data_IF_981809803841
#
_entry.id   IF_981809803841
#
_cell.length_a   1.000
_cell.length_b   1.000
_cell.length_c   1.000
_cell.angle_alpha   90.00
_cell.angle_beta   90.00
_cell.angle_gamma   90.00
#
_symmetry.space_group_name_H-M   'P 1'
#
loop_
_entity.id
_entity.type
_entity.pdbx_description
1 polymer ?
#
# COMPACT_ATOMS: atom_id res chain seq x y z
N UNK A 1 47.40 -4.12 -14.58
CA UNK A 1 46.28 -3.56 -14.21
C UNK A 1 45.68 -4.50 -12.82
N UNK A 2 45.65 -3.99 -11.43
CA UNK A 2 45.37 -5.09 -10.61
C UNK A 2 44.25 -5.61 -10.62
N UNK A 3 43.63 -6.97 -10.68
CA UNK A 3 42.31 -7.04 -10.30
C UNK A 3 42.67 -7.97 -8.79
N UNK A 4 42.04 -6.64 -8.00
CA UNK A 4 41.77 -6.91 -6.66
C UNK A 4 40.38 -6.57 -6.13
N UNK A 5 39.13 -8.28 -6.50
CA UNK A 5 38.07 -8.47 -5.84
C UNK A 5 38.43 -8.22 -4.13
N UNK A 6 38.94 -7.20 -3.56
CA UNK A 6 38.56 -7.72 -2.02
C UNK A 6 37.70 -6.52 -1.52
N UNK A 7 36.36 -6.92 -2.49
CA UNK A 7 34.92 -6.18 -1.79
C UNK A 7 34.59 -7.54 -0.44
N UNK A 8 34.80 -6.42 0.92
CA UNK A 8 34.44 -6.65 1.92
C UNK A 8 32.68 -7.48 1.94
N UNK A 9 32.36 -8.75 2.76
CA UNK A 9 31.29 -9.59 2.84
C UNK A 9 30.62 -8.33 3.26
N UNK A 10 29.12 -8.20 2.61
CA UNK A 10 27.81 -7.17 2.58
C UNK A 10 28.08 -6.00 2.03
N UNK A 11 29.36 -5.59 1.02
CA UNK A 11 29.68 -4.72 0.07
C UNK A 11 29.50 -4.42 -1.07
N UNK A 12 29.11 -4.08 -2.08
CA UNK A 12 29.03 -3.67 -3.30
C UNK A 12 30.00 -3.10 -3.68
N UNK A 13 30.74 -3.77 -4.98
CA UNK A 13 31.74 -3.13 -6.10
C UNK A 13 31.60 -2.01 -6.05
N UNK A 14 30.50 -1.80 -6.47
CA UNK A 14 30.06 0.13 -7.25
C UNK A 14 28.83 0.71 -5.89
N UNK A 15 28.51 1.68 -5.89
CA UNK A 15 27.99 2.71 -5.20
C UNK A 15 26.50 1.88 -5.57
N UNK A 16 25.36 1.11 -5.20
CA UNK A 16 24.10 1.17 -5.35
C UNK A 16 22.99 2.49 -5.54
N UNK A 17 23.67 3.55 -5.34
CA UNK A 17 23.07 4.69 -5.55
C UNK A 17 23.49 5.44 -6.40
N UNK A 18 22.62 5.90 -6.80
CA UNK A 18 23.06 7.45 -8.26
C UNK A 18 23.14 8.54 -7.59
N UNK A 19 22.75 8.62 -6.27
CA UNK A 19 22.89 9.93 -5.65
C UNK A 19 23.02 9.66 -4.37
N UNK A 20 23.73 10.56 -3.26
CA UNK A 20 23.35 10.36 -1.86
C UNK A 20 22.12 10.39 -1.53
N UNK A 21 21.29 9.53 -0.96
CA UNK A 21 20.13 9.71 -0.30
C UNK A 21 20.24 10.40 1.08
N UNK A 22 18.97 11.69 0.76
CA UNK A 22 18.97 12.76 2.31
C UNK A 22 18.12 11.78 3.29
N UNK A 23 19.10 12.16 4.75
CA UNK A 23 18.80 11.56 5.94
C UNK A 23 17.48 12.58 6.50
N UNK A 24 17.25 13.49 5.83
CA UNK A 24 16.11 14.86 6.90
C UNK A 24 14.91 14.39 5.86
N UNK A 25 14.61 13.68 4.62
CA UNK A 25 13.01 13.53 3.99
C UNK A 25 13.34 11.96 4.57
N UNK A 26 14.10 11.22 4.75
CA UNK A 26 14.00 9.80 5.41
C UNK A 26 13.31 9.66 6.74
N UNK A 27 14.04 10.22 8.01
CA UNK A 27 13.49 10.86 9.44
C UNK A 27 12.27 11.22 9.24
N UNK A 28 11.67 11.85 8.33
CA UNK A 28 10.35 12.59 8.04
C UNK A 28 9.19 11.29 8.15
N UNK A 29 9.63 11.08 7.09
CA UNK A 29 8.71 9.61 6.43
C UNK A 29 8.62 8.55 7.57
N UNK A 30 9.63 8.27 8.01
CA UNK A 30 10.06 7.38 9.32
C UNK A 30 8.94 7.84 10.53
N UNK A 31 9.17 9.31 10.79
CA UNK A 31 8.31 9.56 11.85
C UNK A 31 6.66 9.39 11.30
N UNK A 32 6.19 9.63 10.00
CA UNK A 32 4.98 10.13 9.08
C UNK A 32 4.31 8.62 9.20
N UNK A 33 5.12 7.39 9.12
CA UNK A 33 4.62 6.04 9.16
C UNK A 33 4.57 5.32 10.23
N UNK A 34 5.36 5.54 11.04
CA UNK A 34 5.26 5.64 12.53
C UNK A 34 4.11 6.31 13.28
N UNK A 35 3.60 7.62 13.45
CA UNK A 35 2.75 7.87 13.53
C UNK A 35 0.93 7.62 13.38
N UNK A 36 1.18 7.06 12.03
CA UNK A 36 0.30 6.60 11.38
C UNK A 36 0.19 5.24 11.61
N UNK A 37 1.07 4.09 11.82
CA UNK A 37 0.89 2.76 12.37
C UNK A 37 0.46 2.74 14.03
N UNK A 38 0.93 3.39 14.59
CA UNK A 38 0.29 3.97 16.06
C UNK A 38 -1.07 4.14 16.05
N UNK A 39 -1.46 5.18 15.12
CA UNK A 39 -2.75 5.79 14.98
C UNK A 39 -3.78 4.92 14.89
N UNK A 40 -3.30 4.20 13.82
CA UNK A 40 -4.19 2.56 13.32
C UNK A 40 -4.55 1.65 14.29
N UNK A 41 -3.31 1.53 14.98
CA UNK A 41 -3.61 0.62 16.71
C UNK A 41 -4.58 1.14 17.39
N UNK A 42 -4.10 2.38 18.03
CA UNK A 42 -5.07 3.52 18.64
C UNK A 42 -6.55 2.59 18.18
N UNK A 43 -6.85 3.21 17.16
CA UNK A 43 -8.34 3.49 16.14
C UNK A 43 -9.11 1.65 16.50
N UNK A 44 -8.26 0.85 16.38
CA UNK A 44 -8.26 -0.26 16.59
C UNK A 44 -9.40 -0.97 17.92
N UNK A 45 -8.69 -0.03 19.06
CA UNK A 45 -9.54 -0.54 20.60
C UNK A 45 -11.06 0.63 20.01
N UNK A 46 -11.03 1.52 19.89
CA UNK A 46 -12.66 2.46 20.33
C UNK A 46 -13.69 1.79 19.19
N UNK A 47 -13.23 0.88 18.20
CA UNK A 47 -14.01 0.50 17.05
C UNK A 47 -14.25 -1.00 17.06
N UNK A 48 -13.41 -1.51 17.76
CA UNK A 48 -13.27 -2.78 18.18
C UNK A 48 -13.26 -4.13 16.88
N UNK A 49 -12.15 -3.28 16.13
CA UNK A 49 -12.07 -3.52 15.10
C UNK A 49 -10.97 -4.09 14.22
N UNK A 50 -10.79 -5.76 13.89
CA UNK A 50 -9.28 -6.01 13.81
C UNK A 50 -8.88 -5.52 12.16
N UNK A 51 -9.46 -5.16 11.67
CA UNK A 51 -9.13 -4.66 10.09
C UNK A 51 -8.32 -4.02 9.69
N UNK A 52 -7.78 -3.18 10.26
CA UNK A 52 -6.56 -2.91 10.41
C UNK A 52 -5.06 -3.02 10.53
N UNK A 53 -5.24 -4.32 10.69
CA UNK A 53 -4.25 -5.03 11.16
C UNK A 53 -3.30 -5.10 10.06
N UNK A 54 -3.37 -5.36 9.25
CA UNK A 54 -2.56 -5.27 7.52
C UNK A 54 -1.84 -3.95 7.51
N UNK A 55 -2.90 -2.80 7.60
CA UNK A 55 -2.32 -1.55 7.41
C UNK A 55 -1.37 -1.10 8.44
N UNK A 56 -1.59 -1.35 9.84
CA UNK A 56 -0.70 -1.70 10.88
C UNK A 56 0.59 -1.58 10.38
N UNK A 57 1.13 -2.99 9.56
CA UNK A 57 2.00 -4.22 9.48
C UNK A 57 2.37 -3.18 8.72
N UNK A 58 1.93 -3.12 6.95
CA UNK A 58 2.30 -2.33 6.25
C UNK A 58 2.90 -0.66 6.10
N UNK A 59 2.38 -0.12 7.06
CA UNK A 59 2.86 1.29 7.80
C UNK A 59 4.07 1.35 8.33
N UNK A 60 4.62 -0.22 9.52
CA UNK A 60 5.23 -0.47 9.70
C UNK A 60 6.83 -0.32 8.91
N UNK A 61 6.12 -1.27 7.84
CA UNK A 61 7.30 -1.74 6.74
C UNK A 61 7.53 -0.31 6.25
N UNK A 62 7.03 0.43 5.58
CA UNK A 62 6.88 1.58 5.21
C UNK A 62 7.96 2.68 6.03
N UNK A 63 7.43 2.30 7.28
CA UNK A 63 8.56 3.14 8.26
C UNK A 63 9.67 2.22 8.92
N UNK A 64 10.19 1.44 8.87
CA UNK A 64 11.16 0.64 8.19
C UNK A 64 12.77 0.78 7.48
N UNK A 65 11.83 0.95 6.14
CA UNK A 65 12.08 0.96 4.91
C UNK A 65 12.58 2.47 5.13
N UNK A 66 12.30 3.28 5.63
CA UNK A 66 13.12 4.73 5.50
C UNK A 66 14.18 4.62 6.36
N UNK A 67 13.84 3.80 7.66
CA UNK A 67 14.99 4.38 8.80
C UNK A 67 16.23 3.37 7.75
N UNK A 68 15.92 2.24 7.34
CA UNK A 68 17.40 1.94 6.08
C UNK A 68 17.73 2.37 5.18
N UNK A 69 16.71 3.40 4.85
CA UNK A 69 17.18 4.22 4.05
C UNK A 69 17.88 5.29 4.37
N UNK A 70 17.76 6.09 5.83
CA UNK A 70 18.48 6.70 6.33
C UNK A 70 19.58 6.59 6.96
N UNK A 71 20.49 5.43 6.65
CA UNK A 71 21.44 4.21 6.89
C UNK A 71 22.18 4.06 6.05
N UNK A 72 21.43 4.30 4.91
CA UNK A 72 22.33 4.12 3.38
C UNK A 72 22.88 5.30 3.06
N UNK A 73 22.57 6.17 3.99
CA UNK A 73 23.37 7.90 3.16
C UNK A 73 25.07 7.44 4.02
N UNK A 74 25.09 6.64 4.89
CA UNK A 74 26.49 6.57 5.99
C UNK A 74 27.12 6.08 5.02
N UNK A 75 27.02 4.67 3.93
CA UNK A 75 27.46 4.05 3.43
C UNK A 75 26.47 3.56 1.97
N UNK A 76 26.78 4.01 1.32
CA UNK A 76 26.14 3.89 -0.30
C UNK A 76 26.50 2.27 -1.27
N UNK A 77 27.81 1.95 -0.40
CA UNK A 77 27.83 0.29 -1.24
C UNK A 77 27.36 -0.56 -0.56
N UNK A 78 26.90 -0.78 1.43
CA UNK A 78 26.38 -1.09 2.07
C UNK A 78 25.15 -1.95 1.39
N UNK A 79 25.28 -3.14 1.09
CA UNK A 79 23.92 -3.75 0.57
C UNK A 79 22.68 -3.84 1.27
N UNK A 80 22.99 -4.58 2.79
CA UNK A 80 21.85 -4.72 3.28
C UNK A 80 21.08 -3.59 3.75
N UNK A 81 21.27 -2.55 4.13
CA UNK A 81 20.33 -1.14 4.18
C UNK A 81 19.65 -0.99 2.79
N UNK A 82 20.44 -1.08 1.50
CA UNK A 82 19.84 -1.39 0.06
C UNK A 82 18.62 -1.86 0.13
N UNK A 83 19.62 -3.35 0.27
CA UNK A 83 18.63 -4.36 -0.12
C UNK A 83 17.02 -4.15 0.59
N UNK A 84 17.02 -4.17 2.28
CA UNK A 84 15.98 -4.18 2.99
C UNK A 84 14.59 -2.85 2.66
N UNK A 85 15.26 -1.69 2.32
CA UNK A 85 14.25 -0.87 2.16
C UNK A 85 13.78 -0.92 0.92
N UNK A 86 14.16 -1.37 -0.26
CA UNK A 86 13.59 -1.73 -1.34
C UNK A 86 12.71 -2.75 -1.05
N UNK A 87 13.29 -4.20 -0.47
CA UNK A 87 12.10 -5.12 -0.16
C UNK A 87 10.81 -4.58 0.59
N UNK A 88 10.75 -3.75 1.63
CA UNK A 88 10.06 -3.19 2.13
C UNK A 88 9.09 -2.41 1.63
N UNK A 89 9.63 -1.44 0.70
CA UNK A 89 8.70 -0.33 -0.20
C UNK A 89 7.66 -1.57 -1.32
N UNK A 90 8.53 -2.58 -1.55
CA UNK A 90 8.11 -3.12 -2.29
C UNK A 90 6.65 -4.31 -1.72
N UNK A 91 7.08 -4.62 -0.60
CA UNK A 91 6.13 -5.69 0.44
C UNK A 91 4.88 -4.92 0.87
N UNK A 92 5.11 -3.54 1.18
CA UNK A 92 4.47 -2.79 2.18
C UNK A 92 2.78 -2.77 1.42
N UNK A 93 3.11 -1.84 0.15
CA UNK A 93 2.02 -1.68 -0.61
C UNK A 93 0.48 -2.72 -0.53
N UNK A 94 1.32 -3.90 -0.39
CA UNK A 94 0.52 -4.85 -0.38
C UNK A 94 -0.46 -4.97 1.07
N UNK A 95 -0.12 -5.23 1.81
CA UNK A 95 -0.89 -4.72 3.81
C UNK A 95 -1.66 -3.43 3.43
N UNK A 96 -1.44 -2.69 2.83
CA UNK A 96 -2.57 -1.37 2.33
C UNK A 96 -3.46 -2.03 1.95
N UNK A 97 -3.63 -2.41 0.59
CA UNK A 97 -4.31 -2.67 -0.39
C UNK A 97 -5.67 -3.65 0.82
N UNK A 98 -4.77 -4.67 1.10
CA UNK A 98 -5.82 -5.52 1.94
C UNK A 98 -6.78 -5.14 2.83
N UNK A 99 -6.54 -3.58 3.44
CA UNK A 99 -7.17 -2.81 3.99
C UNK A 99 -8.37 -2.20 3.71
N UNK A 100 -7.80 -1.75 2.25
CA UNK A 100 -9.27 -1.37 1.76
C UNK A 100 -10.18 -2.26 0.93
N UNK A 101 -9.96 -3.25 0.38
CA UNK A 101 -10.81 -4.54 0.36
C UNK A 101 -11.47 -4.71 1.77
N UNK A 102 -11.11 -4.72 3.09
CA UNK A 102 -11.76 -4.74 4.20
C UNK A 102 -12.64 -3.81 4.71
N UNK A 103 -12.02 -2.67 4.12
CA UNK A 103 -12.75 -1.27 4.39
C UNK A 103 -13.98 -1.51 3.66
N UNK A 104 -13.44 -1.97 2.46
CA UNK A 104 -14.82 -1.70 1.10
C UNK A 104 -16.22 -2.62 2.19
N UNK A 105 -15.42 -3.66 2.14
CA UNK A 105 -16.35 -5.04 2.54
C UNK A 105 -17.58 -4.54 4.06
N UNK A 106 -16.90 -3.92 4.69
CA UNK A 106 -17.51 -3.61 5.94
C UNK A 106 -18.68 -2.09 5.28
N UNK A 107 -17.89 -1.40 4.67
CA UNK A 107 -18.76 -0.38 4.34
C UNK A 107 -20.37 -1.22 3.37
N UNK A 108 -20.15 -2.05 2.42
CA UNK A 108 -21.19 -2.65 1.87
C UNK A 108 -21.78 -3.46 3.08
N UNK A 109 -21.30 -4.01 4.02
CA UNK A 109 -22.11 -4.82 5.08
C UNK A 109 -22.91 -3.66 5.92
N UNK A 110 -22.16 -2.62 6.22
CA UNK A 110 -22.97 -1.54 6.72
C UNK A 110 -24.46 -0.80 6.00
N UNK A 111 -24.20 -1.08 4.65
CA UNK A 111 -25.47 -0.70 3.65
C UNK A 111 -26.58 -1.66 3.78
N UNK A 112 -26.52 -2.53 3.91
CA UNK A 112 -27.02 -4.15 3.72
C UNK A 112 -27.27 -4.28 2.57
N UNK A 113 -26.13 -4.18 1.92
CA UNK A 113 -25.99 -3.97 0.21
C UNK A 113 -25.32 -5.66 -0.22
N UNK A 114 -24.86 -6.46 0.46
CA UNK A 114 -24.43 -7.82 0.76
C UNK A 114 -24.73 -8.73 -1.01
N UNK A 115 -26.02 -8.76 -0.73
CA UNK A 115 -26.87 -9.51 -1.91
C UNK A 115 -26.58 -8.39 -3.62
N UNK A 116 -26.30 -7.14 -3.09
CA UNK A 116 -25.98 -6.54 -4.52
C UNK A 116 -24.56 -6.45 -4.56
N UNK A 117 -23.60 -7.02 -3.79
CA UNK A 117 -22.40 -7.10 -4.19
C UNK A 117 -21.90 -8.49 -5.15
N UNK A 118 -21.09 -7.65 -6.33
CA UNK A 118 -20.46 -8.65 -6.95
C UNK A 118 -19.79 -9.95 -7.03
N UNK A 119 -19.24 -9.87 -5.86
CA UNK A 119 -17.99 -10.69 -5.60
C UNK A 119 -17.77 -11.06 -4.08
N UNK A 120 -17.41 -12.53 -3.95
CA UNK A 120 -16.71 -13.32 -3.31
C UNK A 120 -15.44 -12.66 -2.61
N UNK A 121 -15.44 -11.34 -1.90
CA UNK A 121 -14.45 -10.69 -1.23
C UNK A 121 -13.13 -11.40 -0.75
N UNK A 122 -13.29 -12.95 -0.86
CA UNK A 122 -12.36 -13.47 -0.11
C UNK A 122 -11.08 -14.29 -1.41
N UNK A 123 -11.38 -13.52 -2.79
CA UNK A 123 -10.26 -14.20 -3.31
C UNK A 123 -9.20 -13.39 -3.15
N UNK A 124 -9.69 -12.36 -3.45
CA UNK A 124 -8.68 -10.83 -4.14
C UNK A 124 -8.02 -10.71 -3.02
N UNK A 125 -8.19 -11.25 -2.00
CA UNK A 125 -6.70 -11.16 -0.61
C UNK A 125 -5.92 -12.72 -1.12
N UNK A 126 -6.52 -13.34 -1.71
CA UNK A 126 -5.87 -14.87 -1.82
C UNK A 126 -4.82 -14.68 -2.71
N UNK A 127 -5.53 -13.57 -4.10
CA UNK A 127 -4.72 -13.37 -5.28
C UNK A 127 -3.44 -12.86 -4.93
N UNK A 128 -3.50 -12.05 -3.73
CA UNK A 128 -2.58 -10.89 -3.18
C UNK A 128 -1.86 -10.86 -2.13
N UNK A 129 -1.93 -11.78 -1.44
CA UNK A 129 -0.90 -13.15 -0.49
C UNK A 129 0.01 -13.70 -1.57
N UNK A 130 -0.64 -14.37 -2.57
CA UNK A 130 0.30 -15.04 -4.12
C UNK A 130 1.26 -14.08 -4.28
N UNK A 131 0.88 -12.51 -4.81
CA UNK A 131 1.65 -11.64 -5.35
C UNK A 131 2.77 -11.25 -4.38
N UNK A 132 2.43 -11.21 -2.77
CA UNK A 132 3.61 -10.96 -2.02
C UNK A 132 4.63 -12.65 -1.72
N UNK A 133 3.67 -13.35 -1.73
CA UNK A 133 5.15 -14.52 -1.81
C UNK A 133 5.71 -14.69 -3.20
N UNK A 134 5.01 -14.48 -4.10
CA UNK A 134 6.23 -14.65 -5.40
C UNK A 134 7.34 -13.80 -5.76
N UNK A 135 7.49 -12.25 -4.56
CA UNK A 135 8.59 -11.65 -4.73
C UNK A 135 9.68 -12.16 -4.00
N UNK A 136 9.22 -13.17 -3.07
CA UNK A 136 9.80 -13.68 -1.50
C UNK A 136 10.74 -14.91 -1.86
N UNK A 137 9.81 -15.60 -3.14
CA UNK A 137 10.90 -16.63 -3.74
C UNK A 137 11.84 -16.45 -4.59
N UNK A 138 13.03 -15.61 -4.08
CA UNK A 138 14.58 -16.06 -4.69
C UNK A 138 15.11 -17.25 -4.81
N UNK A 139 15.78 -17.00 -6.23
CA UNK A 139 16.13 -18.42 -6.80
C UNK A 139 17.81 -18.29 -6.91
N UNK A 140 18.63 -19.13 -6.68
CA UNK A 140 20.39 -19.44 -6.30
C UNK A 140 20.47 -19.83 -8.25
N UNK A 141 20.97 -18.74 -9.04
CA UNK A 141 21.19 -18.98 -10.20
C UNK A 141 21.91 -17.85 -11.16
N UNK A 142 22.83 -17.39 -11.78
CA UNK A 142 23.38 -16.04 -11.95
C UNK A 142 22.77 -15.79 -13.35
N UNK A 143 21.42 -15.34 -13.32
CA UNK A 143 21.00 -14.36 -13.98
C UNK A 143 19.87 -13.66 -13.37
N UNK A 144 20.30 -13.04 -12.40
CA UNK A 144 18.93 -12.85 -11.21
C UNK A 144 19.03 -11.54 -10.98
N UNK A 145 19.45 -10.46 -11.94
CA UNK A 145 18.91 -9.33 -11.63
C UNK A 145 17.52 -9.33 -12.83
N UNK A 146 17.83 -9.39 -13.72
CA UNK A 146 16.74 -9.32 -15.03
C UNK A 146 15.55 -10.37 -14.30
N UNK A 147 15.82 -11.57 -13.46
CA UNK A 147 14.39 -12.53 -13.25
C UNK A 147 13.57 -11.67 -12.47
N UNK A 148 14.49 -10.75 -11.27
CA UNK A 148 14.18 -10.10 -10.38
C UNK A 148 13.53 -8.89 -10.58
N UNK A 149 13.88 -7.89 -11.51
CA UNK A 149 13.29 -7.11 -12.33
C UNK A 149 11.49 -7.40 -13.18
N UNK A 150 12.44 -8.71 -13.46
CA UNK A 150 10.63 -9.20 -14.23
C UNK A 150 9.22 -9.28 -13.18
N UNK A 151 9.79 -10.28 -11.73
CA UNK A 151 8.82 -10.69 -10.75
C UNK A 151 8.32 -9.41 -10.40
N UNK A 152 9.09 -8.44 -9.90
CA UNK A 152 8.69 -7.06 -9.68
C UNK A 152 7.85 -6.79 -10.19
N UNK A 153 7.62 -6.32 -11.76
CA UNK A 153 7.07 -5.98 -12.56
C UNK A 153 5.82 -7.02 -12.63
N UNK A 154 6.00 -8.00 -12.81
CA UNK A 154 4.95 -8.75 -12.75
C UNK A 154 3.78 -8.56 -11.96
N UNK A 155 4.55 -8.56 -10.10
CA UNK A 155 3.67 -8.15 -8.88
C UNK A 155 3.00 -6.61 -9.38
N UNK A 156 3.76 -5.77 -9.93
CA UNK A 156 3.28 -4.67 -9.74
C UNK A 156 2.24 -4.35 -11.03
N UNK A 157 1.85 -5.10 -11.93
CA UNK A 157 1.36 -5.10 -13.27
C UNK A 157 -0.03 -6.02 -12.62
N UNK A 158 0.44 -7.13 -11.58
CA UNK A 158 -1.30 -8.03 -10.74
C UNK A 158 -1.88 -7.04 -9.78
N UNK A 159 -1.10 -5.81 -8.75
CA UNK A 159 -1.37 -5.14 -8.05
C UNK A 159 -2.37 -4.09 -8.84
N UNK A 160 -1.70 -3.17 -10.33
CA UNK A 160 -2.98 -2.18 -10.97
C UNK A 160 -4.42 -3.45 -11.64
N UNK A 161 -4.25 -4.70 -11.44
CA UNK A 161 -4.98 -5.25 -12.27
C UNK A 161 -6.36 -5.63 -11.20
N UNK A 162 -5.61 -5.59 -10.45
CA UNK A 162 -6.42 -5.92 -8.73
C UNK A 162 -7.41 -4.92 -8.61
N UNK A 163 -6.56 -3.35 -8.42
CA UNK A 163 -7.21 -2.30 -8.42
C UNK A 163 -7.75 -1.60 -9.32
N UNK A 164 -7.81 -1.60 -10.82
CA UNK A 164 -8.70 -1.87 -11.61
C UNK A 164 -10.11 -2.36 -11.69
N UNK A 165 -10.10 -3.83 -11.15
CA UNK A 165 -11.49 -4.67 -10.16
C UNK A 165 -11.69 -3.99 -9.26
N UNK A 166 -11.28 -3.29 -8.39
CA UNK A 166 -11.34 -2.95 -6.73
C UNK A 166 -12.40 -1.43 -7.55
N UNK A 167 -11.82 -0.87 -8.15
CA UNK A 167 -12.52 0.38 -8.84
C UNK A 167 -13.92 -0.15 -9.45
N UNK A 168 -13.62 -1.33 -10.55
CA UNK A 168 -15.24 -1.32 -11.02
C UNK A 168 -16.48 -2.35 -9.66
N UNK A 169 -15.75 -2.70 -8.49
CA UNK A 169 -16.88 -3.39 -7.68
C UNK A 169 -17.33 -1.51 -6.36
N UNK A 170 -16.24 -0.58 -6.49
CA UNK A 170 -16.99 0.19 -5.98
C UNK A 170 -17.54 1.14 -6.86
N UNK A 171 -17.97 0.85 -8.17
CA UNK A 171 -18.77 1.95 -9.11
C UNK A 171 -19.95 0.70 -8.91
N UNK A 172 -19.96 -0.39 -9.39
CA UNK A 172 -21.04 -1.29 -9.11
C UNK A 172 -22.15 -1.15 -8.11
N UNK A 173 -20.90 -1.00 -6.94
CA UNK A 173 -21.73 -0.49 -5.27
C UNK A 173 -22.46 0.36 -5.29
N UNK A 174 -21.75 1.72 -6.29
CA UNK A 174 -22.69 2.79 -5.63
C UNK A 174 -23.58 3.40 -7.01
N UNK A 175 -23.70 2.65 -7.98
CA UNK A 175 -25.04 2.19 -9.07
C UNK A 175 -26.11 1.56 -8.58
N UNK A 176 -25.44 0.54 -7.87
CA UNK A 176 -26.84 -0.34 -7.25
C UNK A 176 -27.57 0.36 -5.87
N UNK A 177 -26.60 0.74 -5.38
CA UNK A 177 -26.85 1.51 -4.13
C UNK A 177 -27.80 2.89 -4.59
N UNK A 178 -27.59 3.62 -5.49
CA UNK A 178 -28.67 4.60 -5.99
C UNK A 178 -29.45 4.37 -6.98
N UNK A 179 -29.84 3.07 -7.60
CA UNK A 179 -30.60 2.17 -8.05
C UNK A 179 -31.46 1.36 -7.22
N UNK A 180 -31.72 1.04 -6.20
CA UNK A 180 -31.73 0.23 -5.39
C UNK A 180 -31.16 1.11 -3.65
N UNK A 181 -32.07 1.75 -3.41
CA UNK A 181 -31.66 2.55 -2.16
C UNK A 181 -32.25 1.56 -1.07
N UNK A 182 -31.27 0.98 -0.16
CA UNK A 182 -31.70 0.19 1.11
C UNK A 182 -32.18 1.22 2.08
N UNK A 183 -33.10 0.69 3.42
CA UNK A 183 -33.40 1.71 4.06
C UNK A 183 -32.58 2.29 5.17
N UNK A 184 -31.56 1.95 4.88
CA UNK A 184 -30.47 3.06 5.75
C UNK A 184 -29.86 4.07 4.97
N UNK A 185 -30.06 3.99 3.73
CA UNK A 185 -29.61 5.29 2.42
C UNK A 185 -30.97 6.39 2.29
N UNK A 186 -31.93 5.42 2.33
CA UNK A 186 -33.47 5.82 2.20
C UNK A 186 -33.59 7.30 2.90
N UNK A 187 -33.11 7.09 4.55
CA UNK A 187 -33.22 7.55 5.90
C UNK A 187 -32.16 8.87 5.94
N UNK A 188 -31.18 9.03 4.77
CA UNK A 188 -30.10 9.74 5.18
C UNK A 188 -29.45 9.87 6.01
N UNK A 189 -29.24 8.72 6.97
CA UNK A 189 -28.64 8.58 8.40
C UNK A 189 -27.43 8.10 8.31
N UNK A 190 -26.30 7.35 7.27
CA UNK A 190 -25.44 7.03 7.14
C UNK A 190 -24.61 8.18 5.81
N UNK A 191 -23.81 8.62 6.61
CA UNK A 191 -22.46 9.17 5.37
C UNK A 191 -21.70 8.16 4.39
N UNK A 192 -22.36 7.82 3.95
CA UNK A 192 -21.79 6.39 2.57
C UNK A 192 -20.54 7.09 1.82
N UNK A 193 -21.23 8.25 0.99
CA UNK A 193 -20.72 8.53 -0.06
C UNK A 193 -19.26 9.28 0.05
N UNK A 194 -19.07 10.02 1.24
CA UNK A 194 -17.89 10.34 1.84
C UNK A 194 -16.54 9.26 1.68
N UNK A 195 -17.39 7.83 2.13
CA UNK A 195 -16.22 6.56 2.28
C UNK A 195 -16.09 6.19 0.71
N UNK A 196 -16.76 5.93 0.05
CA UNK A 196 -16.61 5.54 -1.09
C UNK A 196 -15.97 6.44 -1.87
N UNK A 197 -15.73 7.97 -2.05
CA UNK A 197 -14.55 8.66 -2.72
C UNK A 197 -13.55 8.68 -2.02
N UNK A 198 -13.31 8.20 -0.44
CA UNK A 198 -12.26 7.87 -0.06
C UNK A 198 -11.90 6.68 -0.49
N UNK A 199 -12.42 5.69 -1.33
CA UNK A 199 -12.08 4.88 -1.53
C UNK A 199 -11.50 4.79 -2.72
N UNK A 200 -12.38 5.82 -3.58
CA UNK A 200 -11.72 6.31 -5.13
C UNK A 200 -10.13 6.70 -5.36
N UNK A 201 -10.41 7.95 -4.12
CA UNK A 201 -9.13 8.73 -3.85
C UNK A 201 -7.87 7.84 -3.77
N UNK A 202 -8.16 6.96 -2.57
CA UNK A 202 -7.09 6.00 -2.52
C UNK A 202 -6.50 4.73 -3.43
N UNK A 203 -7.46 4.45 -4.70
CA UNK A 203 -7.44 3.10 -5.31
C UNK A 203 -6.53 4.62 -6.48
N UNK A 204 -7.14 5.54 -6.68
CA UNK A 204 -6.09 6.43 -7.51
C UNK A 204 -5.07 6.39 -7.73
N UNK A 205 -4.51 6.99 -6.06
CA UNK A 205 -2.96 6.71 -5.57
C UNK A 205 -1.77 5.76 -5.85
N UNK A 206 -3.05 4.50 -5.81
CA UNK A 206 -2.32 3.23 -5.55
C UNK A 206 -2.01 2.64 -7.15
N UNK A 207 -3.10 3.26 -8.03
CA UNK A 207 -2.95 2.84 -9.58
C UNK A 207 -1.94 4.19 -9.66
N UNK A 208 -1.55 5.43 -10.05
CA UNK A 208 -0.68 6.20 -10.20
C UNK A 208 0.74 5.92 -9.55
N UNK A 209 0.42 5.63 -8.03
CA UNK A 209 2.33 4.72 -7.58
C UNK A 209 2.48 3.24 -8.38
N UNK A 210 1.71 3.06 -8.60
CA UNK A 210 2.42 1.04 -9.30
C UNK A 210 2.28 1.37 -10.91
N UNK A 211 1.83 2.46 -11.40
CA UNK A 211 2.33 3.18 -12.74
C UNK A 211 3.88 3.20 -12.93
N UNK A 212 4.38 4.68 -11.83
CA UNK A 212 5.42 5.29 -11.83
C UNK A 212 6.24 4.29 -10.95
N UNK A 213 5.92 3.15 -10.50
CA UNK A 213 6.89 2.01 -10.29
C UNK A 213 7.37 1.18 -11.40
N UNK A 214 6.42 0.80 -12.14
CA UNK A 214 6.94 0.24 -13.72
C UNK A 214 7.66 0.97 -14.53
N UNK A 215 7.33 2.17 -14.51
CA UNK A 215 8.13 3.12 -15.20
C UNK A 215 9.47 2.65 -15.03
N UNK A 216 9.40 3.13 -13.52
CA UNK A 216 10.95 3.36 -13.28
C UNK A 216 11.85 2.40 -13.04
N UNK A 217 11.19 1.30 -12.86
CA UNK A 217 11.72 -0.18 -13.25
C UNK A 217 12.36 -0.23 -14.10
N UNK A 218 11.33 0.08 -15.64
CA UNK A 218 11.44 -0.02 -16.49
C UNK A 218 13.28 0.58 -17.13
N UNK A 219 13.27 2.46 -16.46
CA UNK A 219 14.07 2.81 -17.10
C UNK A 219 15.74 2.70 -16.66
N UNK A 220 15.38 1.95 -15.85
CA UNK A 220 16.59 1.40 -14.90
C UNK A 220 17.66 2.28 -14.64
N UNK A 221 18.97 2.46 -13.72
CA UNK A 221 19.89 3.11 -13.30
C UNK A 221 19.95 4.58 -13.66
N UNK A 222 19.66 4.28 -15.14
CA UNK A 222 19.86 5.53 -15.74
C UNK A 222 18.86 6.50 -16.36
N UNK A 223 17.63 6.45 -15.20
CA UNK A 223 17.04 6.77 -15.60
C UNK A 223 16.49 8.26 -14.64
N UNK A 224 15.60 9.18 -15.36
CA UNK A 224 15.47 10.40 -14.98
C UNK A 224 14.90 10.69 -13.23
N UNK A 225 13.86 9.52 -13.20
CA UNK A 225 13.14 9.07 -11.68
C UNK A 225 13.95 8.53 -10.84
N UNK A 226 14.97 7.48 -11.31
CA UNK A 226 15.76 7.38 -9.83
C UNK A 226 17.18 8.20 -9.89
N UNK A 227 17.39 9.00 -10.63
CA UNK A 227 18.67 10.01 -10.67
C UNK A 227 17.75 11.26 -10.11
N UNK A 228 16.72 11.41 -9.57
CA UNK A 228 16.49 12.46 -8.52
C UNK A 228 15.46 11.44 -7.34
N UNK A 229 16.24 11.78 -6.14
CA UNK A 229 15.70 11.47 -4.97
C UNK A 229 13.90 11.66 -4.87
N UNK A 230 13.47 13.29 -4.86
CA UNK A 230 12.34 13.74 -5.12
C UNK A 230 11.15 12.98 -5.48
N UNK A 231 11.39 12.37 -6.76
CA UNK A 231 10.50 11.69 -7.20
C UNK A 231 9.95 10.42 -6.09
N UNK A 232 11.13 9.55 -5.43
CA UNK A 232 10.75 8.55 -4.68
C UNK A 232 9.76 8.92 -3.73
N UNK A 233 10.07 10.35 -2.78
CA UNK A 233 9.07 10.39 -1.85
C UNK A 233 8.09 11.50 -2.07
N UNK A 234 8.15 11.87 -3.47
CA UNK A 234 6.61 12.31 -3.88
C UNK A 234 5.99 11.28 -4.25
N UNK A 235 6.16 10.16 -5.64
CA UNK A 235 5.42 9.54 -6.32
C UNK A 235 5.36 8.02 -5.32
N UNK A 236 6.40 7.64 -4.27
CA UNK A 236 6.17 6.86 -3.21
C UNK A 236 5.03 6.87 -2.11
N UNK A 237 6.24 8.16 -1.41
CA UNK A 237 6.30 8.23 0.01
C UNK A 237 5.03 9.15 -0.02
N UNK A 238 4.37 10.15 -0.60
CA UNK A 238 3.45 10.84 -0.35
C UNK A 238 1.90 9.90 -0.34
N UNK A 239 2.14 9.37 -1.67
CA UNK A 239 1.06 8.85 -2.09
C UNK A 239 0.69 7.51 -1.33
N UNK A 240 1.59 6.46 -0.86
CA UNK A 240 1.50 5.65 0.55
C UNK A 240 0.89 6.25 1.73
N UNK A 241 1.85 7.48 2.21
CA UNK A 241 1.44 8.20 3.63
C UNK A 241 -0.26 9.04 3.31
N UNK A 242 -0.82 9.04 2.05
CA UNK A 242 -1.66 10.23 1.48
C UNK A 242 -3.21 8.69 1.96
N UNK A 243 -2.67 7.80 1.45
CA UNK A 243 -3.64 6.36 1.37
C UNK A 243 -3.56 5.76 3.26
N UNK A 244 -2.65 5.83 3.51
CA UNK A 244 -2.89 5.80 5.35
C UNK A 244 -3.81 6.54 6.03
N UNK A 245 -3.70 8.09 5.64
CA UNK A 245 -4.02 9.10 6.15
C UNK A 245 -5.92 9.11 5.92
N UNK A 246 -6.07 8.80 4.59
CA UNK A 246 -7.24 9.07 4.36
C UNK A 246 -8.38 7.99 5.44
N UNK A 247 -7.34 6.90 5.39
CA UNK A 247 -8.30 5.72 5.83
C UNK A 247 -8.58 5.64 7.05
N UNK A 248 -7.25 6.83 7.92
CA UNK A 248 -7.55 7.14 9.31
C UNK A 248 -8.71 7.88 9.52
N UNK A 249 -8.80 9.24 8.62
CA UNK A 249 -9.64 10.23 8.38
C UNK A 249 -11.15 9.58 8.32
N UNK A 250 -11.17 8.53 7.25
CA UNK A 250 -12.19 7.97 6.70
C UNK A 250 -12.75 6.52 7.45
N UNK A 251 -12.36 6.19 8.75
CA UNK A 251 -12.91 5.31 9.64
C UNK A 251 -13.69 4.20 9.39
N UNK A 252 -13.60 3.34 8.29
CA UNK A 252 -15.17 2.50 8.54
C UNK A 252 -15.53 1.73 9.06
N UNK A 253 -14.50 1.60 10.79
CA UNK A 253 -15.68 1.29 12.04
C UNK A 253 -16.52 2.83 12.71
N UNK A 254 -15.97 3.78 11.61
CA UNK A 254 -17.42 5.07 12.06
C UNK A 254 -18.54 4.61 11.62
N UNK A 255 -18.67 4.33 10.11
CA UNK A 255 -19.79 4.11 9.56
C UNK A 255 -21.01 2.71 10.37
N UNK A 256 -19.95 1.60 10.66
CA UNK A 256 -20.31 0.24 11.03
C UNK A 256 -20.97 0.29 12.74
N UNK A 257 -20.48 1.56 13.40
CA UNK A 257 -20.85 1.84 14.48
C UNK A 257 -22.40 2.45 14.40
N UNK A 258 -22.13 3.47 13.68
CA UNK A 258 -23.82 4.29 13.04
C UNK A 258 -24.60 3.64 12.70
N UNK A 259 -24.27 2.49 11.78
CA UNK A 259 -25.09 1.29 11.64
C UNK A 259 -26.11 0.74 12.38
N UNK A 260 -25.69 -0.04 13.20
CA UNK A 260 -25.87 -1.29 14.45
C UNK A 260 -26.39 -0.07 15.35
N UNK A 261 -26.46 1.38 15.79
CA UNK A 261 -27.03 2.28 16.28
C UNK A 261 -28.36 2.71 15.65
N UNK A 262 -28.60 2.90 14.12
CA UNK A 262 -29.51 3.08 13.43
C UNK A 262 -30.70 1.58 13.72
N UNK A 263 -29.79 0.51 13.58
CA UNK A 263 -30.51 -0.64 13.49
C UNK A 263 -31.38 -1.15 15.31
N UNK A 264 -30.67 -0.45 16.27
CA UNK A 264 -31.05 -0.63 17.81
C UNK A 264 -32.47 0.27 17.81
N UNK A 265 -32.67 1.57 17.00
CA UNK A 265 -34.10 2.31 17.34
C UNK A 265 -35.11 2.05 16.04
N UNK A 266 -35.00 1.21 15.63
CA UNK A 266 -36.00 0.52 14.70
C UNK A 266 -36.42 -0.88 15.63
N UNK A 267 -35.81 -1.33 16.02
CA UNK A 267 -37.00 -2.33 16.85
C UNK A 267 -37.31 -2.15 18.04
#
# INVERSE_FOLDING_TARGET
MANSTDTPKGYAPFDLYSYNPAQPPAYAFLALFGIAAVTHFILMFPYRAAFPIPMIIGSGMECAAYWFRSRSHDNLRQTLPFLLQNLLMLVAPPFLAATLYMSLSRITRALRAEELSLISLRWITKLFVLTAGAIMSGSEVPDEAKRGKTIIICGLILQIAAFALFLICILVLQVRVKSCPTSHCLAGVLPYRRYLVGLYCTSGLFLIRNIVRIVEYNQGSDGPLLSNEAFLYIFDGCFMLGITVIIIVLHPGRLVKQAKRADFYKG
#
